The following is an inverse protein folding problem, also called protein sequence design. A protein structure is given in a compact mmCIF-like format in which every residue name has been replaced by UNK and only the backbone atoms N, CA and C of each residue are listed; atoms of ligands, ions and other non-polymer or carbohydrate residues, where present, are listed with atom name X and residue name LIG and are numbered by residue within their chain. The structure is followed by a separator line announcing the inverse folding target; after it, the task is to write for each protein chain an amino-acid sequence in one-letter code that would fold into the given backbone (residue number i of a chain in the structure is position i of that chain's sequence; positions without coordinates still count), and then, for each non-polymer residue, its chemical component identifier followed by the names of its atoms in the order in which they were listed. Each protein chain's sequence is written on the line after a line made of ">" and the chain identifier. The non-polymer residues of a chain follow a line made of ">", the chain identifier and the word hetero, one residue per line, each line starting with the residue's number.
data_IF_099239315880
#
_entry.id   IF_099239315880
#
_cell.length_a   1.000
_cell.length_b   1.000
_cell.length_c   1.000
_cell.angle_alpha   90.00
_cell.angle_beta   90.00
_cell.angle_gamma   90.00
#
_symmetry.space_group_name_H-M   'P 1'
#
loop_
_entity.id
_entity.type
_entity.pdbx_description
1 polymer ?
#
# COMPACT_ATOMS: atom_id res chain seq x y z
N UNK A 1 -6.60 -19.44 12.50
CA UNK A 1 -5.82 -19.08 13.43
C UNK A 1 -4.47 -19.22 12.26
N UNK A 2 -3.22 -18.99 11.46
CA UNK A 2 -2.16 -18.46 10.87
C UNK A 2 -0.62 -18.70 11.95
N UNK A 3 -0.48 -19.52 11.42
CA UNK A 3 1.03 -19.50 11.92
C UNK A 3 2.47 -19.05 11.28
N UNK A 4 3.19 -18.43 11.68
CA UNK A 4 4.18 -17.93 10.46
C UNK A 4 4.90 -18.66 10.06
N UNK A 5 5.87 -19.45 9.44
CA UNK A 5 6.94 -20.45 8.98
C UNK A 5 7.89 -19.71 8.76
N UNK A 6 8.24 -18.73 8.06
CA UNK A 6 8.85 -17.73 7.34
C UNK A 6 9.07 -16.15 7.41
N UNK A 7 9.43 -15.73 7.85
CA UNK A 7 9.51 -14.13 7.94
C UNK A 7 10.59 -13.26 7.63
N UNK A 8 10.93 -12.52 7.04
CA UNK A 8 11.73 -11.68 7.25
C UNK A 8 11.69 -10.31 8.09
N UNK A 9 12.73 -8.94 8.06
CA UNK A 9 11.92 -8.13 8.82
C UNK A 9 10.90 -7.21 7.90
N UNK A 10 9.86 -6.76 8.48
CA UNK A 10 8.96 -5.26 7.69
C UNK A 10 7.89 -5.78 7.17
N UNK A 11 7.77 -7.59 7.36
CA UNK A 11 6.33 -8.23 7.14
C UNK A 11 5.26 -7.78 8.36
N UNK A 12 4.08 -6.62 8.44
CA UNK A 12 3.45 -6.44 9.36
C UNK A 12 2.09 -6.49 9.33
N UNK A 13 1.46 -6.55 9.92
CA UNK A 13 -0.37 -6.46 10.11
C UNK A 13 -0.58 -4.98 9.69
N UNK A 14 -1.57 -4.72 8.82
CA UNK A 14 -1.68 -3.32 8.61
C UNK A 14 -3.22 -3.52 8.06
N UNK A 15 -4.30 -2.03 8.79
CA UNK A 15 -5.41 -2.18 8.46
C UNK A 15 -5.21 -1.04 7.15
N UNK A 16 -6.28 0.13 7.16
CA UNK A 16 -6.27 1.17 6.45
C UNK A 16 -5.64 2.49 7.33
N UNK A 17 -5.31 1.73 8.69
CA UNK A 17 -4.40 2.89 9.38
C UNK A 17 -5.61 3.74 10.71
N UNK A 18 -4.83 4.81 11.84
CA UNK A 18 -5.34 5.62 12.39
C UNK A 18 -5.33 6.89 12.37
N UNK A 19 -6.37 7.97 11.12
CA UNK A 19 -6.07 8.96 10.79
C UNK A 19 -6.25 10.14 12.35
N UNK A 20 -7.36 9.64 12.96
CA UNK A 20 -8.15 10.57 13.63
C UNK A 20 -6.41 11.21 14.92
N UNK A 21 -5.54 10.61 14.96
CA UNK A 21 -4.40 11.34 16.01
C UNK A 21 -3.16 11.47 15.39
N UNK A 22 -3.11 12.52 14.42
CA UNK A 22 -2.10 12.99 14.21
C UNK A 22 -1.91 14.39 14.68
N UNK A 23 -2.52 14.57 15.26
CA UNK A 23 -2.97 15.94 16.34
C UNK A 23 -1.95 15.69 17.74
N UNK A 24 -1.70 14.67 17.87
CA UNK A 24 -1.14 14.00 19.03
C UNK A 24 -0.17 13.14 18.78
N UNK A 25 0.64 13.74 17.59
CA UNK A 25 1.93 13.22 16.95
C UNK A 25 1.69 11.80 16.50
N UNK A 26 0.68 10.92 16.54
CA UNK A 26 0.69 9.65 15.93
C UNK A 26 0.43 9.45 14.53
N UNK A 27 1.65 8.62 14.13
CA UNK A 27 1.18 8.12 12.58
C UNK A 27 0.33 7.91 12.16
N UNK A 28 -0.28 7.93 10.87
CA UNK A 28 -1.90 7.05 10.39
C UNK A 28 -1.25 5.72 10.19
N UNK A 29 -0.53 4.85 9.79
CA UNK A 29 0.32 3.93 9.73
C UNK A 29 -0.96 3.46 8.75
N UNK A 30 -0.90 1.90 8.61
CA UNK A 30 -1.60 1.44 7.25
C UNK A 30 -0.87 0.77 6.12
N UNK A 31 -1.97 0.06 5.73
CA UNK A 31 -1.43 -0.11 4.05
C UNK A 31 -0.63 0.56 3.03
N UNK A 32 0.48 0.57 2.55
CA UNK A 32 1.04 1.48 1.43
C UNK A 32 0.24 1.49 0.47
N UNK A 33 -0.32 0.42 -0.20
CA UNK A 33 -1.49 0.01 -1.03
C UNK A 33 -2.93 -0.16 -0.50
N UNK A 34 -3.61 0.78 -0.16
CA UNK A 34 -4.89 0.90 0.26
C UNK A 34 -6.45 0.08 -1.07
N UNK A 35 -5.11 0.00 -2.04
CA UNK A 35 -6.54 -1.05 -3.39
C UNK A 35 -5.98 -1.99 -3.07
N UNK A 36 -4.93 -2.74 -3.47
CA UNK A 36 -4.83 -3.76 -2.91
C UNK A 36 -5.62 -4.51 -1.66
N UNK A 37 -5.46 -4.28 -0.34
CA UNK A 37 -6.25 -4.28 0.49
C UNK A 37 -7.64 -4.39 0.29
N UNK A 38 -8.34 -3.20 -0.05
CA UNK A 38 -9.28 -3.23 0.01
C UNK A 38 -10.42 -4.17 -1.23
N UNK A 39 -9.32 -4.46 -2.47
CA UNK A 39 -10.21 -5.31 -2.94
C UNK A 39 -9.26 -6.80 -2.45
N UNK A 40 -8.67 -7.69 -2.09
CA UNK A 40 -8.19 -8.34 -1.27
C UNK A 40 -9.07 -8.89 -0.19
N UNK A 41 -10.08 -7.53 0.59
CA UNK A 41 -10.90 -8.10 1.39
C UNK A 41 -12.20 -8.34 0.71
N UNK A 42 -12.77 -7.73 -0.38
CA UNK A 42 -13.73 -7.23 -0.48
C UNK A 42 -13.94 -9.07 -1.17
N UNK A 43 -13.00 -9.69 -1.93
CA UNK A 43 -12.68 -10.93 -2.62
C UNK A 43 -13.58 -12.19 -1.71
N UNK A 44 -13.26 -12.02 -0.55
CA UNK A 44 -13.33 -12.18 0.57
C UNK A 44 -15.10 -12.37 1.84
N UNK A 45 -15.41 -11.04 1.44
CA UNK A 45 -16.79 -10.63 1.69
C UNK A 45 -16.60 -9.93 3.29
N UNK A 46 -15.42 -9.46 3.47
CA UNK A 46 -15.17 -8.81 4.25
C UNK A 46 -15.30 -7.24 4.74
N UNK A 47 -15.15 -6.64 5.82
CA UNK A 47 -14.73 -5.44 5.72
C UNK A 47 -13.73 -5.15 5.31
N UNK A 48 -13.87 -3.77 3.99
CA UNK A 48 -12.90 -3.04 3.35
C UNK A 48 -11.44 -2.67 3.95
N UNK A 49 -11.26 -2.43 5.47
CA UNK A 49 -10.43 -1.91 6.22
C UNK A 49 -10.23 -3.49 7.24
N UNK A 50 -10.38 -4.18 6.82
CA UNK A 50 -10.54 -5.92 7.72
C UNK A 50 -8.54 -5.61 7.45
N UNK A 51 -7.84 -5.93 8.75
CA UNK A 51 -6.50 -6.25 8.75
C UNK A 51 -6.05 -7.26 7.91
N UNK A 52 -5.22 -7.51 7.25
CA UNK A 52 -4.21 -7.97 6.22
C UNK A 52 -3.13 -8.04 6.75
N UNK A 53 -2.20 -8.95 6.17
CA UNK A 53 -0.71 -9.11 6.47
C UNK A 53 0.00 -7.78 5.34
N UNK A 54 0.58 -6.61 5.57
CA UNK A 54 1.55 -6.39 4.37
C UNK A 54 2.94 -7.52 4.37
N UNK A 55 2.96 -7.60 3.21
CA UNK A 55 4.43 -8.27 2.75
C UNK A 55 5.31 -7.33 1.96
N UNK A 56 6.30 -7.11 2.64
CA UNK A 56 6.94 -6.45 1.91
C UNK A 56 8.93 -7.21 1.83
N UNK A 57 8.97 -7.80 2.30
CA UNK A 57 10.12 -8.96 2.53
C UNK A 57 9.63 -10.60 2.13
N UNK A 58 10.13 -10.74 1.35
CA UNK A 58 10.21 -12.27 0.47
C UNK A 58 11.58 -12.80 0.94
N UNK A 59 11.13 -14.64 1.20
CA UNK A 59 9.96 -15.52 0.67
C UNK A 59 9.47 -14.75 1.92
N UNK A 60 7.80 -15.11 2.16
CA UNK A 60 7.08 -15.08 3.52
C UNK A 60 6.09 -16.37 3.19
N UNK A 61 5.75 -17.33 4.25
CA UNK A 61 5.19 -18.66 4.28
C UNK A 61 4.85 -18.71 5.84
N UNK A 62 3.26 -19.19 5.82
CA UNK A 62 1.74 -19.34 6.73
C UNK A 62 1.69 -21.14 6.33
N UNK A 63 1.53 -21.19 7.82
CA UNK A 63 0.48 -22.42 7.48
C UNK A 63 -0.82 -22.19 8.00
N UNK A 64 -1.78 -22.70 7.62
CA UNK A 64 -3.52 -22.08 7.92
C UNK A 64 -3.51 -23.14 9.00
N UNK A 65 -4.49 -23.33 10.71
CA UNK A 65 -4.38 -24.10 11.43
C UNK A 65 -5.93 -24.44 11.29
N UNK A 66 -6.59 -24.11 10.52
CA UNK A 66 -8.32 -24.43 10.50
C UNK A 66 -8.15 -24.12 8.78
N UNK A 67 -9.77 -24.55 8.26
CA UNK A 67 -9.90 -24.28 6.62
C UNK A 67 -10.29 -22.79 6.95
N UNK A 68 -10.19 -22.10 5.81
CA UNK A 68 -10.83 -21.02 5.94
C UNK A 68 -10.06 -20.44 4.02
N UNK A 69 -10.49 -19.22 4.00
CA UNK A 69 -10.49 -18.38 2.38
C UNK A 69 -9.37 -17.24 2.36
N UNK A 70 -8.77 -17.19 1.57
CA UNK A 70 -7.47 -16.36 1.53
C UNK A 70 -7.51 -15.93 0.41
N UNK A 71 -6.85 -14.32 -0.39
CA UNK A 71 -7.24 -13.86 -1.14
C UNK A 71 -5.69 -12.82 -0.93
N UNK A 72 -5.01 -12.82 -2.44
CA UNK A 72 -3.53 -12.52 -2.89
C UNK A 72 -3.83 -10.88 -3.46
N UNK A 73 -3.29 -10.13 -3.33
CA UNK A 73 -3.17 -9.05 -3.81
C UNK A 73 -2.18 -8.19 -4.12
N UNK A 74 -2.06 -6.83 -4.90
CA UNK A 74 -0.89 -6.35 -4.67
C UNK A 74 0.31 -6.56 -5.70
N UNK A 75 1.63 -6.42 -5.40
CA UNK A 75 2.90 -7.58 -6.06
C UNK A 75 2.44 -9.01 -6.42
N UNK A 76 2.49 -9.31 -7.87
CA UNK A 76 2.73 -10.77 -8.23
C UNK A 76 4.03 -11.60 -7.65
N UNK A 77 3.48 -12.17 -6.43
CA UNK A 77 4.28 -12.66 -5.13
C UNK A 77 4.77 -14.46 -5.93
N UNK A 78 4.16 -14.55 -7.19
CA UNK A 78 4.39 -16.44 -7.67
C UNK A 78 3.88 -17.25 -6.56
N UNK A 79 2.57 -17.23 -5.80
CA UNK A 79 2.21 -17.58 -4.97
C UNK A 79 2.21 -19.06 -4.77
N UNK A 80 2.63 -19.80 -3.55
CA UNK A 80 2.12 -21.57 -4.10
C UNK A 80 1.35 -21.91 -2.66
N UNK A 81 0.15 -22.23 -3.08
CA UNK A 81 -0.29 -23.76 -1.74
C UNK A 81 0.11 -25.18 -1.78
N UNK A 82 0.99 -24.98 -1.11
CA UNK A 82 1.35 -26.41 -1.04
C UNK A 82 2.10 -26.72 -2.61
N UNK A 83 2.91 -26.08 -2.79
CA UNK A 83 3.45 -25.99 -4.24
C UNK A 83 2.61 -25.49 -5.30
N UNK A 84 1.08 -25.98 -5.29
CA UNK A 84 0.73 -25.40 -6.33
C UNK A 84 0.47 -24.03 -6.81
N UNK A 85 1.24 -23.20 -7.98
CA UNK A 85 1.01 -22.01 -8.13
C UNK A 85 -0.44 -21.04 -8.16
N UNK A 86 -0.85 -20.19 -7.71
CA UNK A 86 -1.60 -19.13 -7.56
C UNK A 86 -2.20 -17.97 -8.49
N UNK A 87 -2.76 -17.96 -9.37
CA UNK A 87 -2.73 -16.66 -9.96
C UNK A 87 -2.55 -15.39 -8.92
N UNK A 88 -2.09 -14.29 -9.70
CA UNK A 88 -1.98 -13.23 -8.98
C UNK A 88 -3.62 -12.60 -8.73
N UNK A 89 -3.82 -11.26 -7.79
CA UNK A 89 -5.13 -11.18 -7.57
C UNK A 89 -5.97 -12.05 -7.45
N UNK A 90 -6.12 -13.29 -6.48
CA UNK A 90 -6.83 -14.26 -6.57
C UNK A 90 -6.82 -14.76 -5.14
N UNK A 91 -8.46 -14.94 -4.98
CA UNK A 91 -8.57 -15.68 -3.91
C UNK A 91 -9.19 -17.38 -4.10
N UNK A 92 -9.30 -17.92 -2.67
CA UNK A 92 -9.73 -19.46 -2.98
C UNK A 92 -9.37 -19.87 -1.51
N UNK A 93 -10.73 -20.95 -1.19
CA UNK A 93 -10.16 -21.42 -0.11
C UNK A 93 -8.93 -22.36 0.62
N UNK A 94 -8.71 -23.00 1.46
CA UNK A 94 -7.55 -23.45 1.61
C UNK A 94 -7.98 -24.51 3.01
N UNK A 95 -7.46 -25.38 3.07
CA UNK A 95 -7.39 -26.06 4.08
C UNK A 95 -6.52 -26.44 5.86
N UNK A 96 -7.25 -26.94 6.70
CA UNK A 96 -6.28 -26.86 7.32
C UNK A 96 -4.73 -27.78 6.99
N UNK A 97 -3.77 -27.26 7.87
CA UNK A 97 -2.28 -28.14 7.63
C UNK A 97 -1.66 -27.17 6.16
N UNK A 98 -2.17 -26.76 5.04
CA UNK A 98 -1.99 -26.71 4.01
C UNK A 98 -0.83 -25.02 4.22
N UNK A 99 0.07 -24.91 3.30
CA UNK A 99 1.41 -24.08 3.52
C UNK A 99 0.98 -22.98 2.25
N UNK A 100 1.25 -21.62 2.38
CA UNK A 100 1.10 -20.69 1.39
C UNK A 100 2.31 -20.04 1.64
N UNK A 101 3.03 -20.05 0.39
CA UNK A 101 4.34 -19.69 0.32
C UNK A 101 4.32 -18.22 -0.80
N UNK A 102 4.69 -16.65 -0.63
CA UNK A 102 4.67 -15.89 -1.14
C UNK A 102 6.32 -15.64 -1.35
N UNK A 103 6.48 -15.28 -2.25
CA UNK A 103 7.75 -15.16 -3.46
C UNK A 103 7.88 -13.83 -3.68
N UNK A 104 9.22 -13.61 -3.96
CA UNK A 104 9.91 -12.50 -4.69
C UNK A 104 9.07 -12.39 -5.82
N UNK A 105 8.07 -10.70 -6.19
CA UNK A 105 7.28 -10.64 -6.75
C UNK A 105 7.73 -10.30 -8.60
N UNK A 106 7.32 -10.67 -9.66
CA UNK A 106 8.14 -10.14 -11.10
C UNK A 106 7.88 -8.79 -11.10
N UNK A 107 6.85 -7.83 -10.39
CA UNK A 107 6.67 -6.67 -10.90
C UNK A 107 5.99 -6.13 -9.10
N UNK A 108 6.14 -5.02 -8.70
CA UNK A 108 5.33 -4.24 -7.51
C UNK A 108 6.43 -4.80 -6.19
N UNK A 109 6.03 -3.90 -5.21
CA UNK A 109 7.24 -4.27 -4.14
C UNK A 109 6.79 -5.00 -2.85
N UNK A 110 5.14 -5.00 -2.89
CA UNK A 110 4.14 -5.46 -1.56
C UNK A 110 2.90 -6.47 -2.47
N UNK A 111 3.11 -7.40 -1.46
CA UNK A 111 2.19 -8.04 -1.56
C UNK A 111 1.32 -8.08 -0.58
N UNK A 112 -0.05 -8.35 -0.63
CA UNK A 112 -1.30 -8.72 0.70
C UNK A 112 -1.68 -9.76 0.73
N UNK A 113 -1.76 -10.60 1.89
CA UNK A 113 -2.44 -11.62 2.40
C UNK A 113 -3.91 -11.27 3.35
N UNK A 114 -4.88 -11.04 2.61
CA UNK A 114 -6.15 -11.43 3.22
C UNK A 114 -6.62 -12.29 3.56
N UNK A 115 -7.28 -12.44 4.92
CA UNK A 115 -7.86 -13.68 5.08
C UNK A 115 -9.35 -13.24 5.47
N UNK A 116 -10.22 -14.70 5.29
CA UNK A 116 -11.41 -14.32 5.78
C UNK A 116 -11.85 -14.26 7.47
N UNK A 117 -12.87 -13.03 7.42
CA UNK A 117 -12.96 -12.69 9.17
C UNK A 117 -12.06 -11.61 9.30
N UNK A 118 -10.49 -11.32 8.75
CA UNK A 118 -9.38 -11.06 9.09
C UNK A 118 -8.45 -11.23 9.68
N UNK A 119 -7.48 -10.39 10.16
CA UNK A 119 -6.79 -10.77 11.38
C UNK A 119 -6.91 -10.05 12.71
N UNK A 120 -7.03 -10.81 13.50
CA UNK A 120 -7.88 -10.46 15.24
C UNK A 120 -6.42 -10.28 15.51
N UNK A 121 -6.15 -8.97 15.53
CA UNK A 121 -5.21 -8.49 16.39
C UNK A 121 -6.03 -7.25 17.56
N UNK A 122 -6.07 -7.03 18.97
CA UNK A 122 -6.15 -6.07 18.92
C UNK A 122 -5.90 -4.46 18.70
N UNK A 123 -7.09 -3.53 18.60
CA UNK A 123 -6.92 -2.19 17.54
C UNK A 123 -6.60 -1.10 19.33
N UNK A 124 -5.49 -0.48 18.41
CA UNK A 124 -4.85 0.34 18.84
C UNK A 124 -5.49 1.57 18.63
N UNK A 125 -5.87 2.55 19.18
CA UNK A 125 -6.28 3.98 18.68
C UNK A 125 -7.18 3.84 17.28
N UNK A 126 -8.08 2.96 17.80
CA UNK A 126 -9.28 2.91 16.48
C UNK A 126 -8.39 2.17 15.56
N UNK A 127 -7.06 1.14 15.44
CA UNK A 127 -6.71 0.51 14.18
C UNK A 127 -5.88 -0.54 14.64
N UNK A 128 -6.07 -1.79 13.86
CA UNK A 128 -5.01 -2.85 14.01
C UNK A 128 -3.62 -2.64 13.09
N UNK A 129 -3.26 -1.59 12.42
CA UNK A 129 -2.37 -1.45 12.14
C UNK A 129 -1.03 -1.26 12.88
N UNK A 130 0.11 -1.58 12.31
CA UNK A 130 1.73 -1.44 13.08
C UNK A 130 2.14 -0.76 12.83
N UNK A 131 2.39 0.32 13.84
CA UNK A 131 3.59 1.43 13.88
C UNK A 131 4.61 1.51 14.67
N UNK A 132 5.73 1.06 13.26
CA UNK A 132 7.05 0.50 13.93
C UNK A 132 8.04 1.32 14.85
N UNK A 133 7.99 2.81 14.31
CA UNK A 133 8.16 3.94 15.26
C UNK A 133 7.80 4.02 16.56
N UNK A 134 6.49 3.71 16.63
CA UNK A 134 5.90 3.71 18.02
C UNK A 134 5.91 2.51 18.79
N UNK A 135 6.37 1.47 18.22
CA UNK A 135 6.33 -0.14 18.59
C UNK A 135 4.93 -0.64 19.69
N UNK A 136 3.81 0.07 18.63
CA UNK A 136 2.50 -0.38 19.45
C UNK A 136 1.42 -0.39 18.01
N UNK A 137 0.66 -1.47 18.18
CA UNK A 137 -0.62 -1.79 17.19
C UNK A 137 -0.21 -3.22 16.06
N UNK A 138 -0.94 -3.86 15.75
CA UNK A 138 -0.63 -4.85 14.57
C UNK A 138 -0.45 -6.01 16.13
N UNK A 139 0.72 -6.82 15.15
CA UNK A 139 1.14 -7.93 16.20
C UNK A 139 2.63 -8.08 17.40
N UNK A 140 2.00 -7.47 18.23
CA UNK A 140 2.91 -6.98 19.42
C UNK A 140 3.53 -5.30 19.15
N UNK A 141 3.15 -4.59 18.32
CA UNK A 141 3.95 -3.60 17.95
C UNK A 141 5.06 -3.67 16.49
N UNK A 142 5.25 -4.57 16.41
CA UNK A 142 6.94 -5.04 15.66
C UNK A 142 6.16 -6.23 14.40
N UNK A 143 7.43 -6.08 13.36
CA UNK A 143 6.86 -7.15 12.55
C UNK A 143 7.01 -8.76 12.85
N UNK A 144 6.26 -9.30 11.79
CA UNK A 144 5.90 -10.65 12.28
C UNK A 144 7.41 -11.34 12.13
N UNK A 145 7.03 -12.56 12.56
CA UNK A 145 8.58 -13.25 13.05
C UNK A 145 8.37 -14.45 12.91
N UNK A 146 9.43 -15.83 13.05
CA UNK A 146 8.62 -17.20 13.03
C UNK A 146 8.53 -17.62 14.00
N UNK A 147 6.97 -18.53 13.85
CA UNK A 147 6.39 -19.09 15.43
C UNK A 147 5.59 -18.25 15.65
N UNK A 148 5.46 -16.65 15.61
CA UNK A 148 4.13 -15.96 15.53
C UNK A 148 2.51 -17.13 15.23
N UNK A 149 1.59 -16.68 16.10
CA UNK A 149 0.58 -17.21 15.90
C UNK A 149 -0.89 -16.07 15.83
N UNK A 150 -1.37 -15.83 14.88
CA UNK A 150 -2.05 -14.54 14.29
C UNK A 150 -3.63 -15.22 14.68
N UNK A 151 -4.38 -14.66 15.31
CA UNK A 151 -6.11 -15.04 15.38
C UNK A 151 -6.58 -14.50 13.97
N UNK A 152 -7.54 -15.42 13.74
CA UNK A 152 -8.64 -14.22 12.52
C UNK A 152 -9.68 -14.67 12.94
N UNK A 153 -10.94 -13.55 12.45
CA UNK A 153 -11.86 -12.83 12.82
C UNK A 153 -12.63 -14.17 12.66
N UNK A 154 -14.22 -13.85 12.76
CA UNK A 154 -15.40 -14.31 12.07
C UNK A 154 -15.69 -14.39 10.63
N UNK A 155 -15.66 -15.16 10.06
CA UNK A 155 -15.94 -14.72 8.48
C UNK A 155 -17.21 -15.30 8.68
N UNK A 156 -17.57 -13.72 7.91
CA UNK A 156 -19.38 -13.29 7.74
C UNK A 156 -20.00 -14.00 6.14
N UNK A 157 -19.17 -14.31 5.00
CA UNK A 157 -19.73 -14.54 3.89
C UNK A 157 -19.08 -16.39 3.74
N UNK A 158 -19.44 -16.81 3.23
CA UNK A 158 -19.48 -18.20 2.85
C UNK A 158 -18.13 -18.12 2.15
N UNK A 159 -17.50 -19.52 2.22
CA UNK A 159 -16.16 -20.20 2.02
C UNK A 159 -15.89 -20.37 0.50
N UNK A 160 -15.11 -19.60 -0.26
CA UNK A 160 -14.67 -19.40 -1.71
C UNK A 160 -14.40 -21.19 -2.08
N UNK A 161 -14.95 -21.03 -3.84
CA UNK A 161 -14.48 -22.52 -3.74
C UNK A 161 -13.15 -22.61 -3.99
N UNK A 162 -12.65 -24.27 -4.08
CA UNK A 162 -11.41 -24.28 -4.20
C UNK A 162 -11.05 -23.90 -5.52
N UNK A 163 -11.27 -23.60 -6.09
CA UNK A 163 -11.76 -23.16 -8.05
C UNK A 163 -11.53 -21.63 -8.50
N UNK A 164 -11.44 -20.84 -6.99
CA UNK A 164 -11.16 -19.60 -6.56
C UNK A 164 -11.77 -18.31 -7.70
N UNK A 165 -11.32 -17.14 -7.46
CA UNK A 165 -11.96 -16.26 -7.86
C UNK A 165 -11.10 -15.42 -7.90
N UNK A 166 -10.66 -14.57 -9.29
CA UNK A 166 -9.57 -13.71 -9.71
C UNK A 166 -10.26 -11.97 -10.19
N UNK A 167 -9.40 -11.13 -9.77
CA UNK A 167 -9.90 -9.78 -10.28
C UNK A 167 -9.11 -9.02 -11.00
N UNK A 168 -9.12 -8.16 -11.69
CA UNK A 168 -8.01 -7.48 -12.73
C UNK A 168 -7.55 -6.73 -11.76
N UNK A 169 -6.45 -6.34 -11.59
CA UNK A 169 -5.17 -5.28 -11.08
C UNK A 169 -5.57 -4.12 -11.63
N UNK A 170 -5.50 -2.92 -10.48
CA UNK A 170 -5.88 -2.21 -10.65
C UNK A 170 -5.12 -1.09 -12.14
N UNK A 171 -3.92 -1.43 -12.56
CA UNK A 171 -3.48 -0.96 -13.56
C UNK A 171 -3.76 -0.93 -15.12
N UNK A 172 -4.24 -2.39 -14.68
CA UNK A 172 -4.87 -3.16 -16.03
C UNK A 172 -6.23 -2.84 -16.44
N UNK A 173 -7.59 -2.36 -15.12
CA UNK A 173 -8.55 -2.13 -15.39
C UNK A 173 -8.88 -0.61 -15.57
N UNK A 174 -8.04 -0.16 -14.53
CA UNK A 174 -8.03 1.64 -15.29
C UNK A 174 -6.80 1.98 -15.66
N UNK A 175 -6.54 1.53 -17.07
CA UNK A 175 -5.47 2.13 -18.01
C UNK A 175 -5.57 3.25 -18.43
N UNK A 176 -6.19 4.02 -18.53
CA UNK A 176 -6.61 5.57 -18.65
C UNK A 176 -6.17 6.29 -17.50
N UNK A 177 -6.25 6.18 -16.35
CA UNK A 177 -6.63 6.65 -14.99
C UNK A 177 -5.10 6.68 -14.24
N UNK A 178 -4.81 5.53 -15.02
CA UNK A 178 -3.49 5.51 -13.94
C UNK A 178 -2.47 5.07 -15.36
N UNK A 179 -1.80 6.18 -15.78
CA UNK A 179 -0.62 5.65 -16.57
C UNK A 179 0.61 5.20 -16.41
N UNK A 180 1.61 4.94 -18.00
CA UNK A 180 2.81 5.10 -17.63
C UNK A 180 3.14 5.62 -18.74
N UNK A 181 4.78 6.55 -18.16
CA UNK A 181 5.36 7.22 -19.80
C UNK A 181 5.96 6.38 -21.02
N UNK A 182 6.18 6.89 -22.03
CA UNK A 182 6.78 6.21 -23.33
C UNK A 182 7.81 5.50 -22.65
N UNK A 183 8.35 6.04 -21.23
CA UNK A 183 9.75 4.53 -21.45
C UNK A 183 9.04 3.87 -19.98
N UNK A 184 8.27 3.73 -20.08
CA UNK A 184 7.38 2.79 -19.20
C UNK A 184 7.16 3.13 -17.39
N UNK A 185 7.54 4.46 -17.18
CA UNK A 185 8.00 5.01 -15.79
C UNK A 185 6.70 4.98 -14.86
N UNK A 186 6.26 4.51 -13.92
CA UNK A 186 5.21 5.06 -13.24
C UNK A 186 5.21 6.49 -13.26
N UNK A 187 3.70 6.74 -13.87
CA UNK A 187 3.77 8.80 -13.38
C UNK A 187 3.09 8.50 -12.00
N UNK A 188 3.38 10.08 -11.09
CA UNK A 188 2.74 9.99 -10.02
C UNK A 188 2.10 11.20 -10.11
N UNK A 189 0.70 11.82 -9.83
CA UNK A 189 0.65 12.91 -10.30
C UNK A 189 0.54 13.79 -8.95
N UNK A 190 0.83 15.14 -9.15
CA UNK A 190 1.36 15.91 -7.54
C UNK A 190 0.90 17.34 -7.90
N UNK A 191 0.26 17.88 -6.74
CA UNK A 191 -0.87 19.37 -6.59
C UNK A 191 0.73 20.39 -6.44
N UNK A 192 1.07 21.04 -6.90
CA UNK A 192 1.89 22.56 -6.34
C UNK A 192 1.45 22.61 -5.15
N UNK A 193 2.29 22.73 -4.58
CA UNK A 193 2.41 23.15 -2.78
C UNK A 193 2.65 24.76 -2.58
N UNK A 194 2.08 25.49 -1.37
CA UNK A 194 1.97 26.65 -0.99
C UNK A 194 3.82 27.62 -1.26
N UNK A 195 4.65 25.98 -1.27
CA UNK A 195 6.19 26.54 -1.01
C UNK A 195 6.53 26.75 -2.67
N UNK A 196 5.96 26.12 -3.37
CA UNK A 196 6.69 25.80 -5.58
C UNK A 196 7.14 27.29 -5.89
N UNK A 197 6.68 28.43 -5.47
CA UNK A 197 7.18 29.40 -6.12
C UNK A 197 8.54 29.66 -5.79
N UNK A 198 9.36 29.22 -4.35
CA UNK A 198 10.77 29.23 -4.20
C UNK A 198 11.25 28.28 -5.23
N UNK A 199 10.96 27.42 -5.60
CA UNK A 199 11.79 26.49 -6.44
C UNK A 199 11.35 26.50 -7.95
N UNK A 200 10.48 28.28 -8.16
CA UNK A 200 10.86 28.83 -9.40
C UNK A 200 12.34 28.40 -10.61
N UNK A 201 13.49 28.45 -10.21
CA UNK A 201 13.91 27.88 -11.87
C UNK A 201 14.67 26.91 -11.50
N UNK A 202 14.19 25.91 -10.70
CA UNK A 202 13.90 24.26 -10.85
C UNK A 202 12.75 23.15 -11.48
N UNK A 203 11.48 24.61 -11.19
CA UNK A 203 10.30 23.23 -11.19
C UNK A 203 10.30 22.82 -12.35
N UNK A 204 10.57 23.22 -13.76
CA UNK A 204 10.48 22.33 -14.84
C UNK A 204 10.96 21.60 -14.56
N UNK A 205 12.47 20.79 -13.77
CA UNK A 205 13.46 19.94 -13.99
C UNK A 205 12.54 18.82 -12.96
N UNK A 206 12.06 19.31 -11.99
CA UNK A 206 11.38 18.69 -10.63
C UNK A 206 10.20 17.83 -11.62
N UNK A 207 9.35 18.34 -12.30
CA UNK A 207 8.33 17.71 -13.47
C UNK A 207 9.07 17.03 -14.37
N UNK A 208 9.99 17.28 -14.67
CA UNK A 208 10.41 16.57 -16.27
C UNK A 208 11.50 15.58 -15.82
N UNK A 209 12.34 15.89 -15.03
CA UNK A 209 13.55 14.83 -14.52
C UNK A 209 12.57 13.28 -14.45
N UNK A 210 13.58 11.90 -14.71
CA UNK A 210 12.47 11.03 -13.94
C UNK A 210 13.45 11.13 -12.30
N UNK A 211 12.90 10.53 -11.28
CA UNK A 211 13.26 10.08 -9.69
C UNK A 211 13.53 8.92 -9.55
N UNK A 212 14.67 8.24 -9.20
CA UNK A 212 14.27 7.15 -8.70
C UNK A 212 14.33 7.18 -7.13
N UNK A 213 13.66 6.57 -6.98
CA UNK A 213 13.56 5.53 -5.40
C UNK A 213 14.76 5.38 -4.71
N UNK A 214 15.14 5.41 -4.04
CA UNK A 214 16.74 5.64 -3.07
C UNK A 214 16.65 4.26 -2.67
N UNK A 215 17.64 3.67 -1.92
CA UNK A 215 17.33 2.72 -1.25
C UNK A 215 17.40 2.84 0.44
N UNK A 216 17.46 3.98 0.44
CA UNK A 216 17.27 4.92 1.97
C UNK A 216 15.51 4.72 1.94
N UNK A 217 14.51 4.73 1.18
CA UNK A 217 13.27 4.72 1.27
C UNK A 217 12.56 3.93 2.10
N UNK A 218 11.80 4.09 2.83
CA UNK A 218 10.86 3.38 3.68
C UNK A 218 9.44 3.63 3.67
N UNK A 219 8.53 3.31 4.72
CA UNK A 219 7.30 3.77 4.93
C UNK A 219 6.80 4.60 5.46
N UNK A 220 7.80 5.50 6.20
CA UNK A 220 8.20 6.62 5.92
C UNK A 220 8.28 8.06 5.47
N UNK A 221 8.68 7.83 4.54
CA UNK A 221 9.07 8.28 3.01
C UNK A 221 9.95 7.94 2.05
N UNK A 222 9.63 7.88 1.26
CA UNK A 222 10.72 7.86 -0.39
C UNK A 222 11.24 9.14 -0.52
N UNK A 223 12.30 8.55 -0.31
CA UNK A 223 13.59 9.67 -1.35
C UNK A 223 14.03 9.56 -2.71
N UNK A 224 14.14 10.78 -3.18
CA UNK A 224 14.24 10.43 -4.35
C UNK A 224 15.47 11.31 -5.17
N UNK A 225 16.19 10.45 -5.55
CA UNK A 225 17.61 10.46 -6.28
C UNK A 225 17.31 11.17 -8.12
N UNK A 226 17.90 12.02 -8.30
CA UNK A 226 18.03 13.06 -9.38
C UNK A 226 18.78 14.67 -9.45
N UNK A 227 18.37 14.85 -10.39
CA UNK A 227 19.47 15.92 -9.90
C UNK A 227 18.51 16.98 -8.96
N UNK A 228 19.37 17.71 -8.36
CA UNK A 228 19.05 18.70 -6.77
C UNK A 228 18.70 19.59 -7.21
N UNK A 229 17.42 19.88 -6.56
CA UNK A 229 16.05 21.21 -6.58
C UNK A 229 16.73 21.96 -5.56
N UNK A 230 17.02 23.45 -5.60
CA UNK A 230 17.06 24.18 -4.72
C UNK A 230 16.15 25.52 -4.47
N UNK A 231 15.53 25.87 -3.31
CA UNK A 231 14.72 27.22 -3.50
C UNK A 231 15.52 28.21 -3.75
N UNK A 232 15.04 29.32 -4.25
CA UNK A 232 15.64 30.50 -4.23
C UNK A 232 16.55 31.26 -3.53
N UNK A 233 16.11 30.72 -2.49
CA UNK A 233 16.75 31.12 -0.98
C UNK A 233 16.64 30.44 0.20
N UNK A 234 17.72 30.31 0.98
CA UNK A 234 17.65 29.38 2.44
C UNK A 234 16.27 29.53 2.88
N UNK A 235 15.05 28.69 3.42
CA UNK A 235 14.48 28.67 4.30
C UNK A 235 14.24 28.57 5.39
N UNK A 236 13.90 28.93 6.58
CA UNK A 236 13.89 28.74 7.71
C UNK A 236 12.31 28.44 8.13
N UNK A 237 11.61 27.46 7.94
CA UNK A 237 10.40 26.87 8.23
C UNK A 237 9.86 26.61 9.99
N UNK A 238 8.91 27.22 10.58
CA UNK A 238 8.59 26.83 11.20
C UNK A 238 7.66 25.58 11.08
N UNK A 239 7.73 24.85 12.03
CA UNK A 239 6.98 23.13 11.94
C UNK A 239 5.67 23.22 11.70
N UNK A 240 5.02 22.25 10.75
CA UNK A 240 4.04 22.45 10.26
C UNK A 240 3.60 21.06 9.99
N UNK A 241 2.00 20.83 10.00
CA UNK A 241 1.16 20.02 9.61
C UNK A 241 2.05 18.73 8.22
N UNK A 242 2.27 17.61 8.24
CA UNK A 242 2.39 17.04 7.66
C UNK A 242 0.87 15.65 7.32
N UNK A 243 1.44 15.05 5.94
CA UNK A 243 0.27 14.21 5.47
C UNK A 243 0.96 13.43 4.86
N UNK A 244 0.07 11.83 4.25
CA UNK A 244 1.07 11.41 3.33
C UNK A 244 1.30 11.90 1.84
N UNK A 245 1.87 12.01 0.92
CA UNK A 245 1.84 12.61 -0.41
C UNK A 245 2.38 13.65 -0.24
N UNK A 246 2.51 14.87 0.98
CA UNK A 246 3.68 16.04 0.83
C UNK A 246 5.16 15.81 0.61
N UNK A 247 5.49 16.67 -0.54
CA UNK A 247 7.12 16.47 -1.05
C UNK A 247 7.35 17.61 -0.58
N UNK A 248 8.63 17.35 0.15
CA UNK A 248 9.20 17.85 1.00
C UNK A 248 10.91 18.15 0.16
N UNK A 249 11.43 18.90 -0.16
CA UNK A 249 12.91 19.23 -0.52
C UNK A 249 13.75 19.74 0.77
N UNK A 250 14.24 18.87 1.47
CA UNK A 250 15.43 19.21 2.18
C UNK A 250 16.51 20.34 1.33
N UNK A 251 17.47 20.51 2.62
CA UNK A 251 18.76 21.09 1.60
C UNK A 251 19.65 20.57 0.94
N UNK A 252 19.83 19.12 0.83
CA UNK A 252 20.19 18.50 -0.35
C UNK A 252 19.97 18.63 -1.33
N UNK A 253 18.69 18.99 -1.61
CA UNK A 253 17.92 19.36 -3.31
C UNK A 253 17.00 18.02 -3.19
N UNK A 254 17.06 16.73 -2.71
CA UNK A 254 16.79 15.31 -2.98
C UNK A 254 15.54 15.35 -2.36
N UNK A 255 14.25 15.22 -3.25
CA UNK A 255 12.70 15.01 -2.70
C UNK A 255 12.48 14.10 -1.95
N UNK A 256 11.56 14.34 -0.81
CA UNK A 256 11.08 13.34 -0.28
C UNK A 256 9.75 13.14 0.27
N UNK A 257 9.10 12.15 -0.84
CA UNK A 257 7.61 11.72 -0.44
C UNK A 257 7.21 11.26 0.88
N UNK A 258 6.33 11.67 1.42
CA UNK A 258 5.67 11.15 3.26
C UNK A 258 4.82 9.89 2.90
N UNK A 259 4.76 9.44 3.21
CA UNK A 259 4.11 8.30 3.45
C UNK A 259 3.47 7.75 4.72
N UNK A 260 2.91 6.66 4.65
CA UNK A 260 1.89 6.02 5.81
C UNK A 260 2.65 5.85 6.87
N UNK A 261 3.76 5.54 7.34
CA UNK A 261 4.28 6.20 8.58
C UNK A 261 5.50 7.08 8.66
N UNK A 262 4.81 8.15 7.86
CA UNK A 262 5.88 9.83 7.83
C UNK A 262 5.45 10.53 9.46
N UNK A 263 6.48 11.34 9.45
CA UNK A 263 6.04 11.93 10.77
C UNK A 263 5.07 13.01 10.57
N UNK A 264 4.17 13.33 11.57
CA UNK A 264 3.28 14.32 12.03
C UNK A 264 3.64 16.02 11.30
N UNK A 265 4.68 16.22 11.91
CA UNK A 265 4.68 17.57 11.60
C UNK A 265 6.74 17.67 11.07
N UNK A 266 7.07 18.36 10.08
CA UNK A 266 8.42 18.95 9.63
C UNK A 266 8.86 20.21 9.25
N UNK A 267 9.98 20.53 8.80
CA UNK A 267 10.70 22.03 8.66
C UNK A 267 10.47 22.75 7.43
N UNK A 268 10.89 21.16 6.36
CA UNK A 268 11.04 21.57 4.95
C UNK A 268 10.58 21.97 3.94
N UNK A 269 10.77 22.92 3.38
CA UNK A 269 9.38 23.77 2.52
C UNK A 269 9.18 22.57 1.06
N UNK A 270 8.09 22.68 1.18
CA UNK A 270 7.00 21.22 -0.03
C UNK A 270 6.89 21.73 -0.80
N UNK A 271 7.56 21.45 -2.00
CA UNK A 271 7.05 21.67 -3.17
C UNK A 271 6.25 21.20 -4.01
N UNK A 272 5.41 20.07 -3.61
CA UNK A 272 4.24 19.81 -4.18
C UNK A 272 3.37 18.84 -3.10
N UNK A 273 2.17 17.96 -3.44
CA UNK A 273 2.22 17.22 -2.29
C UNK A 273 1.10 15.87 -3.85
N UNK A 274 1.78 14.95 -3.42
CA UNK A 274 0.96 13.62 -4.52
C UNK A 274 -0.74 13.60 -4.06
N UNK A 275 -0.93 13.21 -4.86
CA UNK A 275 -2.73 13.17 -4.65
C UNK A 275 -2.72 12.07 -4.19
N UNK A 276 -3.91 11.45 -3.46
CA UNK A 276 -4.03 10.67 -2.53
C UNK A 276 -4.44 8.80 -3.09
N UNK A 277 -4.95 9.55 -4.92
CA UNK A 277 -5.52 8.13 -5.02
C UNK A 277 -4.35 7.92 -6.10
N UNK A 278 -2.84 8.46 -5.81
CA UNK A 278 -1.84 7.91 -6.76
C UNK A 278 -0.61 7.43 -5.42
N UNK A 279 -0.89 7.40 -4.07
CA UNK A 279 -0.44 7.07 -3.07
C UNK A 279 0.14 5.59 -3.18
N UNK A 280 -1.16 4.80 -3.82
CA UNK A 280 -0.79 2.79 -3.86
C UNK A 280 0.23 2.46 -4.84
N UNK A 281 0.51 3.09 -5.88
CA UNK A 281 1.25 3.49 -6.97
C UNK A 281 2.78 3.66 -6.02
N UNK A 282 3.12 4.19 -5.43
CA UNK A 282 3.95 4.64 -4.93
C UNK A 282 4.45 3.39 -3.95
N UNK A 283 3.52 2.79 -3.25
CA UNK A 283 3.41 1.47 -2.43
C UNK A 283 3.82 0.83 -3.26
N UNK A 284 4.23 0.50 -4.35
CA UNK A 284 4.76 -0.89 -5.51
C UNK A 284 5.66 -0.63 -5.92
N UNK A 285 6.19 0.55 -5.69
CA UNK A 285 7.63 0.90 -6.65
C UNK A 285 8.87 0.66 -5.58
N UNK A 286 9.57 0.16 -6.28
CA UNK A 286 10.87 -0.57 -5.65
C UNK A 286 11.92 -0.08 -5.44
N UNK A 287 12.86 0.29 -4.41
CA UNK A 287 14.23 1.02 -4.79
C UNK A 287 15.19 0.36 -5.66
N UNK A 288 15.78 1.75 -6.28
CA UNK A 288 15.95 1.64 -7.79
C UNK A 288 15.62 1.92 -8.62
N UNK A 289 14.21 1.66 -8.87
CA UNK A 289 13.53 2.12 -9.79
C UNK A 289 13.14 3.45 -9.64
N UNK A 290 12.37 4.02 -10.77
CA UNK A 290 12.08 5.49 -11.19
C UNK A 290 10.76 5.92 -11.29
N UNK A 291 10.21 7.10 -10.87
CA UNK A 291 8.93 7.81 -11.40
C UNK A 291 9.04 8.92 -12.22
N UNK A 292 8.27 8.92 -12.62
CA UNK A 292 7.71 10.34 -13.35
C UNK A 292 6.79 11.37 -12.63
N UNK A 293 7.23 12.48 -11.52
CA UNK A 293 6.10 13.30 -11.00
C UNK A 293 5.31 13.86 -12.22
N UNK A 294 3.72 14.30 -12.31
CA UNK A 294 3.57 14.98 -13.46
C UNK A 294 2.61 16.00 -12.45
N UNK A 295 2.42 17.22 -13.02
CA UNK A 295 1.63 18.20 -12.28
C UNK A 295 -0.14 18.03 -12.18
N UNK A 296 -0.85 17.99 -11.58
CA UNK A 296 -1.93 17.81 -11.33
C UNK A 296 -2.67 18.74 -10.35
N UNK A 297 -3.65 18.98 -10.44
CA UNK A 297 -4.93 19.81 -9.51
C UNK A 297 -5.99 18.88 -9.22
N UNK A 298 -7.00 20.05 -8.46
CA UNK A 298 -8.18 19.33 -7.57
C UNK A 298 -9.13 18.43 -8.54
N UNK A 299 -9.20 18.81 -10.08
CA UNK A 299 -10.28 18.13 -10.73
C UNK A 299 -9.72 16.89 -11.43
N UNK A 300 -8.19 16.52 -11.65
CA UNK A 300 -6.90 15.76 -11.99
C UNK A 300 -7.47 14.52 -10.52
N UNK A 301 -7.15 15.24 -9.57
CA UNK A 301 -7.49 14.48 -8.25
C UNK A 301 -9.34 13.34 -8.47
N UNK A 302 -9.75 14.39 -8.14
CA UNK A 302 -11.55 14.08 -8.40
C UNK A 302 -11.47 13.07 -9.40
N UNK A 303 -10.88 13.27 -10.76
CA UNK A 303 -11.37 12.15 -11.81
C UNK A 303 -10.23 10.69 -11.32
N UNK A 304 -9.57 10.67 -10.98
CA UNK A 304 -8.34 9.66 -10.39
C UNK A 304 -9.77 8.46 -9.36
N UNK A 305 -10.28 9.48 -8.35
CA UNK A 305 -11.13 9.02 -7.37
C UNK A 305 -12.13 8.16 -8.15
N UNK A 306 -13.07 9.25 -8.83
CA UNK A 306 -14.02 8.00 -9.43
C UNK A 306 -13.96 7.49 -10.49
N UNK A 307 -12.37 7.19 -11.18
CA UNK A 307 -12.21 5.67 -11.76
C UNK A 307 -12.12 4.57 -10.17
N UNK A 308 -11.18 5.01 -9.22
CA UNK A 308 -11.07 3.98 -8.29
C UNK A 308 -11.86 3.54 -7.56
N UNK A 309 -13.02 4.62 -7.61
CA UNK A 309 -14.61 4.02 -6.68
C UNK A 309 -15.61 3.46 -7.83
N UNK A 310 -15.17 3.43 -9.22
CA UNK A 310 -16.12 2.93 -9.92
C UNK A 310 -15.59 1.46 -10.36
N UNK A 311 -14.01 1.06 -10.35
CA UNK A 311 -13.46 -0.70 -9.85
C UNK A 311 -13.71 -0.89 -8.79
N UNK A 312 -13.50 -0.58 -8.07
CA UNK A 312 -13.81 -1.02 -6.86
C UNK A 312 -15.32 -1.59 -6.56
N UNK A 313 -16.64 -0.38 -7.34
CA UNK A 313 -17.69 -1.30 -6.88
C UNK A 313 -17.98 -2.11 -7.73
N UNK A 314 -17.18 -2.24 -9.48
CA UNK A 314 -17.34 -3.10 -10.12
C UNK A 314 -16.68 -4.86 -9.44
N UNK A 315 -15.52 -4.32 -8.83
CA UNK A 315 -15.08 -5.68 -8.00
C UNK A 315 -15.97 -6.10 -6.87
N UNK A 316 -16.70 -5.18 -6.14
CA UNK A 316 -17.98 -5.52 -5.38
C UNK A 316 -19.07 -6.63 -5.78
N UNK A 317 -19.18 -5.96 -6.99
CA UNK A 317 -20.79 -6.44 -7.94
C UNK A 317 -20.09 -7.94 -8.39
N UNK A 318 -19.10 -8.13 -9.06
CA UNK A 318 -18.46 -8.77 -9.44
C UNK A 318 -18.46 -10.37 -8.78
N UNK A 319 -18.05 -9.85 -7.28
CA UNK A 319 -17.51 -10.99 -6.47
C UNK A 319 -19.14 -11.28 -6.04
N UNK A 320 -20.28 -10.75 -5.94
CA UNK A 320 -21.65 -10.79 -5.74
C UNK A 320 -22.26 -12.02 -6.85
N UNK A 321 -22.44 -11.23 -8.28
CA UNK A 321 -22.72 -12.05 -8.84
C UNK A 321 -21.96 -13.97 -9.19
N UNK A 322 -20.64 -13.30 -8.69
CA UNK A 322 -19.99 -14.89 -9.06
C UNK A 322 -20.26 -16.10 -7.20
N UNK A 323 -20.57 -15.37 -6.70
CA UNK A 323 -21.47 -16.27 -5.31
C UNK A 323 -22.58 -16.36 -5.20
N UNK A 324 -23.82 -16.11 -6.36
CA UNK A 324 -24.92 -16.29 -6.87
C UNK A 324 -25.18 -17.47 -7.26
N UNK A 325 -24.15 -17.41 -8.51
CA UNK A 325 -23.98 -18.55 -9.34
C UNK A 325 -23.28 -19.72 -8.42
N UNK A 326 -22.49 -19.22 -8.03
CA UNK A 326 -21.55 -20.79 -7.46
C UNK A 326 -22.42 -21.34 -6.67
N UNK A 327 -23.66 -20.93 -5.83
CA UNK A 327 -24.23 -21.87 -4.83
C UNK A 327 -25.63 -22.68 -5.51
N UNK A 328 -25.81 -22.78 -7.22
CA UNK A 328 -26.17 -23.80 -7.38
C UNK A 328 -25.22 -24.81 -8.58
#
# INVERSE_FOLDING_TARGET
>A
MIEIEQSAALNTVQDLGRPAFRHLGVSVSGVMDPLALRAGNILLGNDENAAAIEVQMFPFRVRFAADTSISLTGADCRARLDGVELPAWWGCAVKRGQVLEMRYPRHGARGYLCVAGGIDVPPVLGSRSTALRGSFGGFDGRPLQRGDRLATGIATAPPLSPGGIGIEPPEQAMPQAFTRNSAGLVTVRAIPSGEYPLFAADAGRFWQQPWQVSRQSNRTGYRLAGAPIFPAKTVEMRSYGLIPGIVQVPPAGEPIIQLSDANTAGGYPKIACVIEEDLWRLGQVQPGQSIQLVRSDAQGAIAARQAIDHWIATVRDSVSLFSSVANF
#
